data_IF_494633230440
#
_entry.id   IF_494633230440
#
_cell.length_a   1.000
_cell.length_b   1.000
_cell.length_c   1.000
_cell.angle_alpha   90.00
_cell.angle_beta   90.00
_cell.angle_gamma   90.00
#
_symmetry.space_group_name_H-M   'P 1'
#
loop_
_entity.id
_entity.type
_entity.pdbx_description
1 polymer ?
#
# COMPACT_ATOMS: atom_id res chain seq x y z
N UNK A 1 -30.68 -38.05 -29.50
CA UNK A 1 -30.35 -38.79 -30.86
C UNK A 1 -30.05 -36.91 -31.67
N UNK A 2 -29.29 -36.53 -31.37
CA UNK A 2 -29.40 -35.38 -32.43
C UNK A 2 -27.54 -34.91 -33.18
N UNK A 3 -26.87 -35.15 -33.65
CA UNK A 3 -25.64 -34.94 -34.53
C UNK A 3 -25.56 -33.27 -35.02
N UNK A 4 -24.29 -32.76 -34.39
CA UNK A 4 -24.49 -31.25 -34.97
C UNK A 4 -22.79 -31.67 -35.64
N UNK A 5 -22.98 -31.26 -36.61
CA UNK A 5 -21.33 -31.46 -37.78
C UNK A 5 -20.56 -30.31 -37.59
N UNK A 6 -19.64 -30.22 -37.31
CA UNK A 6 -18.66 -29.19 -37.46
C UNK A 6 -17.75 -29.08 -39.04
N UNK A 7 -18.12 -28.05 -39.12
CA UNK A 7 -17.36 -27.32 -40.59
C UNK A 7 -16.21 -26.33 -40.00
N UNK A 8 -14.89 -27.15 -40.73
CA UNK A 8 -13.89 -26.25 -40.47
C UNK A 8 -13.73 -25.05 -42.19
N UNK A 9 -13.30 -23.83 -42.42
CA UNK A 9 -13.47 -23.11 -43.07
C UNK A 9 -11.90 -22.93 -42.82
N UNK A 10 -10.42 -23.30 -44.05
CA UNK A 10 -9.53 -22.99 -43.96
C UNK A 10 -9.52 -21.64 -44.80
N UNK A 11 -8.83 -20.73 -44.27
CA UNK A 11 -8.30 -19.44 -45.24
C UNK A 11 -7.05 -18.87 -45.29
N UNK A 12 -6.47 -19.40 -46.61
CA UNK A 12 -5.11 -19.53 -46.81
C UNK A 12 -4.98 -18.19 -47.24
N UNK A 13 -4.00 -17.03 -46.37
CA UNK A 13 -3.65 -15.63 -47.05
C UNK A 13 -2.32 -16.20 -47.33
N UNK A 14 -2.11 -15.09 -49.07
CA UNK A 14 -0.45 -15.31 -49.49
C UNK A 14 0.20 -13.97 -48.69
N UNK A 15 1.31 -14.40 -48.94
CA UNK A 15 2.11 -12.67 -48.78
C UNK A 15 2.90 -11.88 -50.51
N UNK A 16 2.49 -10.91 -49.94
CA UNK A 16 2.53 -9.96 -51.14
C UNK A 16 4.32 -9.70 -50.90
N UNK A 17 5.34 -9.60 -52.04
CA UNK A 17 6.38 -8.97 -52.06
C UNK A 17 6.81 -7.81 -52.62
N UNK A 18 7.16 -6.95 -52.21
CA UNK A 18 7.65 -5.89 -53.20
C UNK A 18 9.30 -5.40 -53.14
N UNK A 19 9.68 -5.53 -54.06
CA UNK A 19 11.33 -5.50 -54.31
C UNK A 19 11.37 -3.98 -54.41
N UNK A 20 12.79 -3.34 -53.71
CA UNK A 20 13.11 -1.81 -54.15
C UNK A 20 13.60 -1.52 -55.41
N UNK A 21 13.27 -0.41 -56.16
CA UNK A 21 13.96 0.21 -57.34
C UNK A 21 14.52 1.90 -56.71
N UNK A 22 15.29 2.44 -57.25
CA UNK A 22 16.49 2.25 -57.73
C UNK A 22 17.04 4.12 -57.36
N UNK A 23 18.57 4.42 -57.21
CA UNK A 23 19.40 5.01 -57.61
C UNK A 23 18.82 6.38 -58.18
N UNK A 24 19.13 7.56 -57.37
CA UNK A 24 20.39 8.69 -58.15
C UNK A 24 20.57 9.49 -56.91
N UNK A 25 21.89 9.91 -57.41
CA UNK A 25 22.91 11.33 -56.54
C UNK A 25 22.77 12.47 -56.90
N UNK A 26 22.85 13.32 -55.73
CA UNK A 26 23.76 14.81 -56.04
C UNK A 26 23.69 15.45 -54.68
N UNK A 27 24.69 15.56 -53.87
CA UNK A 27 25.08 16.48 -53.07
C UNK A 27 25.53 17.83 -53.28
N UNK A 28 26.13 18.94 -52.70
CA UNK A 28 26.12 18.96 -51.35
C UNK A 28 25.15 20.48 -50.87
N UNK A 29 24.45 20.90 -50.13
CA UNK A 29 23.93 22.30 -49.44
C UNK A 29 24.21 22.02 -48.12
N UNK A 30 24.90 22.46 -47.62
CA UNK A 30 25.32 22.93 -46.14
C UNK A 30 24.08 23.45 -45.41
N UNK A 31 23.37 23.36 -44.65
CA UNK A 31 22.25 24.19 -43.33
C UNK A 31 22.23 23.54 -41.91
N UNK A 32 23.26 24.52 -41.36
CA UNK A 32 23.03 24.09 -39.90
C UNK A 32 21.52 24.43 -39.42
N UNK A 33 20.84 22.94 -38.91
CA UNK A 33 20.18 23.03 -38.25
C UNK A 33 20.12 22.55 -36.76
N UNK A 34 19.86 23.70 -35.79
CA UNK A 34 20.32 22.96 -34.38
C UNK A 34 19.44 21.74 -33.54
N UNK A 35 20.24 21.02 -33.14
CA UNK A 35 20.22 19.71 -32.52
C UNK A 35 19.33 19.93 -31.48
N UNK A 36 18.25 19.34 -31.44
CA UNK A 36 17.08 18.86 -30.29
C UNK A 36 17.92 18.81 -29.54
N UNK A 37 17.92 19.41 -28.37
CA UNK A 37 18.08 19.60 -26.81
C UNK A 37 17.75 18.26 -26.68
N UNK A 38 18.39 16.94 -26.44
CA UNK A 38 18.37 16.06 -25.33
C UNK A 38 17.86 16.10 -23.70
N UNK A 39 16.75 16.14 -23.79
CA UNK A 39 16.60 16.11 -22.22
C UNK A 39 17.30 14.84 -21.57
N UNK A 40 18.29 15.95 -20.56
CA UNK A 40 18.77 14.50 -19.80
C UNK A 40 17.50 14.06 -18.88
N UNK A 41 17.51 12.76 -19.25
CA UNK A 41 16.78 11.73 -18.53
C UNK A 41 17.55 11.61 -17.12
N UNK A 42 17.49 12.21 -16.14
CA UNK A 42 18.68 11.82 -14.68
C UNK A 42 18.66 10.69 -14.52
N UNK A 43 20.68 10.64 -14.86
CA UNK A 43 21.33 9.30 -14.77
C UNK A 43 20.60 8.94 -13.30
N UNK A 44 19.71 7.86 -12.45
CA UNK A 44 19.11 7.35 -11.52
C UNK A 44 20.52 7.19 -11.13
N UNK A 45 20.62 7.01 -9.64
CA UNK A 45 21.73 6.62 -8.82
C UNK A 45 22.23 5.27 -8.75
N UNK A 46 23.17 4.50 -10.03
CA UNK A 46 23.04 3.69 -9.87
C UNK A 46 24.31 3.18 -8.59
N UNK A 47 24.12 3.21 -7.57
CA UNK A 47 24.54 2.31 -6.63
C UNK A 47 23.88 1.58 -5.94
N UNK A 48 24.07 0.13 -6.15
CA UNK A 48 23.76 -0.84 -5.13
C UNK A 48 22.38 -1.10 -4.99
N UNK A 49 21.64 -1.09 -6.10
CA UNK A 49 20.24 -1.69 -5.81
C UNK A 49 20.09 -3.11 -4.97
N UNK A 50 19.54 -3.39 -4.26
CA UNK A 50 19.45 -4.86 -3.82
C UNK A 50 18.53 -5.83 -4.77
N UNK A 51 19.82 -6.68 -4.48
CA UNK A 51 19.24 -7.89 -4.98
C UNK A 51 17.85 -8.01 -5.03
N UNK A 52 17.70 -8.32 -3.90
CA UNK A 52 16.07 -8.46 -3.66
C UNK A 52 15.33 -7.75 -2.39
N UNK A 53 13.67 -7.33 -2.03
CA UNK A 53 13.29 -7.21 -1.01
C UNK A 53 12.72 -7.50 -0.51
N UNK A 54 12.65 -7.58 0.70
CA UNK A 54 11.34 -8.37 1.64
C UNK A 54 10.47 -7.00 2.43
N UNK A 55 9.33 -7.44 1.95
CA UNK A 55 7.79 -6.76 2.16
C UNK A 55 6.95 -6.88 3.01
N UNK A 56 6.57 -6.99 4.35
CA UNK A 56 6.12 -6.94 5.14
C UNK A 56 4.48 -5.89 4.69
N UNK A 57 4.30 -7.12 4.69
CA UNK A 57 2.46 -7.05 4.46
C UNK A 57 1.54 -7.77 5.00
N UNK A 58 0.18 -7.24 5.22
CA UNK A 58 -0.75 -8.18 5.97
C UNK A 58 -1.24 -9.08 5.24
N UNK A 59 -1.36 -10.49 5.59
CA UNK A 59 -2.29 -11.68 4.28
C UNK A 59 -3.38 -11.91 4.76
N UNK A 60 -4.43 -11.01 5.31
CA UNK A 60 -5.70 -11.06 5.86
C UNK A 60 -6.64 -10.58 5.26
N UNK A 61 -5.98 -9.06 4.88
CA UNK A 61 -7.06 -7.92 4.49
C UNK A 61 -6.93 -8.28 3.01
N UNK A 62 -8.38 -8.22 2.54
CA UNK A 62 -8.80 -8.21 1.45
C UNK A 62 -8.92 -6.75 0.29
N UNK A 63 -8.23 -6.73 -0.50
CA UNK A 63 -7.86 -5.03 -1.81
C UNK A 63 -7.09 -4.28 -0.70
N UNK A 64 -6.19 -4.87 0.50
CA UNK A 64 -5.05 -4.20 1.12
C UNK A 64 -3.93 -5.01 1.18
N UNK A 65 -4.03 -5.75 1.73
CA UNK A 65 -2.82 -7.27 1.96
C UNK A 65 -3.52 -8.63 1.67
N UNK A 66 -3.61 -9.06 1.12
CA UNK A 66 -4.14 -10.54 1.04
C UNK A 66 -3.44 -11.85 0.39
N UNK A 67 -3.25 -12.74 0.94
CA UNK A 67 -2.66 -13.96 0.74
C UNK A 67 -3.43 -15.21 0.38
N UNK A 68 -3.37 -15.82 -0.69
CA UNK A 68 -3.99 -16.83 -1.09
C UNK A 68 -3.48 -17.95 -1.73
N UNK A 69 -2.97 -19.15 -0.78
CA UNK A 69 -2.11 -19.54 -1.23
C UNK A 69 -0.70 -18.92 -1.27
N UNK A 70 -0.40 -19.47 -2.69
CA UNK A 70 0.84 -18.34 -2.83
C UNK A 70 0.76 -17.26 -3.80
N UNK A 71 -0.39 -16.84 -4.34
CA UNK A 71 -0.99 -15.72 -4.63
C UNK A 71 -0.69 -14.69 -3.20
N UNK A 72 -0.63 -12.80 -3.79
CA UNK A 72 -0.71 -12.25 -2.81
C UNK A 72 -1.48 -11.38 -3.68
N UNK A 73 -2.08 -10.09 -3.13
CA UNK A 73 -3.18 -9.34 -4.18
C UNK A 73 -3.36 -8.15 -2.93
N UNK A 74 -3.41 -7.47 -3.46
CA UNK A 74 -4.04 -5.52 -2.71
C UNK A 74 -3.19 -4.50 -3.13
N UNK A 75 -3.69 -3.77 -2.16
CA UNK A 75 -3.23 -2.05 -2.73
C UNK A 75 -1.31 -2.49 -1.97
N UNK A 76 -1.36 -2.69 -1.31
CA UNK A 76 0.26 -2.74 -0.50
C UNK A 76 0.74 -3.70 -1.21
N UNK A 77 0.27 -4.60 -1.70
CA UNK A 77 0.88 -5.37 -2.91
C UNK A 77 1.64 -4.43 -4.13
N UNK A 78 0.23 -3.77 -4.71
CA UNK A 78 0.64 -3.10 -6.30
C UNK A 78 1.70 -1.98 -5.48
N UNK A 79 1.68 -1.50 -4.53
CA UNK A 79 2.59 -0.21 -4.39
C UNK A 79 3.86 -0.71 -3.96
N UNK A 80 3.98 -2.35 -3.25
CA UNK A 80 5.52 -2.73 -2.81
C UNK A 80 6.14 -2.83 -4.26
N UNK A 81 5.47 -3.82 -5.45
CA UNK A 81 5.97 -4.17 -6.71
C UNK A 81 6.26 -2.79 -7.73
N UNK A 82 5.39 -1.78 -7.18
CA UNK A 82 5.80 -0.58 -8.16
C UNK A 82 6.89 -0.14 -7.65
N UNK A 83 7.01 0.18 -6.47
CA UNK A 83 8.37 0.93 -5.89
C UNK A 83 9.84 0.05 -6.19
N UNK A 84 10.02 -1.37 -5.98
CA UNK A 84 10.70 -2.29 -6.06
C UNK A 84 11.04 -2.47 -7.43
N UNK A 85 10.29 -2.35 -8.97
CA UNK A 85 10.78 -1.99 -10.15
C UNK A 85 11.02 -0.61 -10.02
N UNK A 86 10.46 0.76 -9.71
CA UNK A 86 11.40 1.79 -10.27
C UNK A 86 12.54 1.97 -9.62
N UNK A 87 13.07 1.03 -8.00
CA UNK A 87 14.53 1.31 -7.97
C UNK A 87 15.29 0.36 -7.87
N UNK A 88 14.77 -0.73 -9.76
CA UNK A 88 15.23 -1.61 -9.99
C UNK A 88 15.40 -2.70 -9.34
N UNK A 89 15.17 -3.40 -8.37
CA UNK A 89 15.20 -4.50 -7.50
C UNK A 89 14.43 -5.65 -8.23
N UNK A 90 15.14 -6.87 -8.72
CA UNK A 90 14.51 -7.79 -9.74
C UNK A 90 13.90 -8.71 -8.52
N UNK A 91 13.80 -8.68 -7.64
CA UNK A 91 12.98 -10.40 -6.65
C UNK A 91 12.79 -9.38 -5.54
N UNK A 92 11.30 -9.92 -4.86
CA UNK A 92 10.29 -9.30 -4.03
C UNK A 92 9.76 -10.62 -3.50
N UNK A 93 10.05 -10.60 -2.13
CA UNK A 93 9.49 -11.59 -1.34
C UNK A 93 8.39 -10.94 0.06
N UNK A 94 7.42 -11.53 0.10
CA UNK A 94 6.33 -11.03 1.28
C UNK A 94 6.65 -11.74 2.19
N UNK A 95 6.67 -10.79 3.41
CA UNK A 95 6.28 -11.32 4.55
C UNK A 95 5.09 -10.94 5.79
N UNK A 96 4.77 -11.92 6.55
CA UNK A 96 3.22 -11.69 7.49
C UNK A 96 3.85 -10.80 8.09
N UNK A 97 3.10 -9.08 8.04
CA UNK A 97 3.12 -8.41 9.09
C UNK A 97 1.79 -8.61 9.52
N UNK A 98 1.61 -8.91 11.36
CA UNK A 98 0.78 -8.39 12.13
C UNK A 98 0.90 -7.40 12.63
N UNK A 99 -0.10 -6.48 12.80
CA UNK A 99 0.18 -5.18 13.47
C UNK A 99 0.91 -4.85 14.51
N UNK A 100 1.28 -5.55 15.28
CA UNK A 100 2.17 -5.13 16.84
C UNK A 100 3.76 -5.72 16.70
N UNK A 101 4.20 -6.52 15.26
CA UNK A 101 4.93 -6.77 15.15
C UNK A 101 5.88 -6.08 13.68
N UNK A 102 5.23 -5.33 13.17
CA UNK A 102 6.04 -3.98 12.33
C UNK A 102 7.01 -3.64 12.59
N UNK A 103 7.37 -2.78 13.19
CA UNK A 103 8.28 -2.48 14.03
C UNK A 103 9.51 -2.89 13.71
N UNK A 104 9.04 -4.13 14.78
CA UNK A 104 10.33 -5.87 15.12
C UNK A 104 10.81 -6.01 13.63
N UNK A 105 10.01 -6.19 13.00
CA UNK A 105 10.35 -7.06 11.37
C UNK A 105 10.90 -5.71 10.92
N UNK A 106 11.34 -4.70 10.91
CA UNK A 106 11.97 -3.83 11.08
C UNK A 106 13.45 -3.74 11.20
N UNK A 107 13.41 -3.59 12.38
CA UNK A 107 14.38 -3.29 13.21
C UNK A 107 15.11 -4.96 13.67
N UNK A 108 14.85 -5.88 13.43
CA UNK A 108 15.31 -7.20 13.16
C UNK A 108 15.38 -7.39 11.82
N UNK A 109 15.60 -6.73 10.96
CA UNK A 109 16.07 -6.83 9.60
C UNK A 109 15.44 -8.02 8.84
N UNK A 110 13.97 -8.71 9.38
CA UNK A 110 12.98 -9.47 8.89
C UNK A 110 12.42 -8.92 7.75
N UNK A 111 12.19 -7.83 7.52
CA UNK A 111 11.77 -7.02 6.46
C UNK A 111 12.61 -5.64 6.39
N UNK A 112 12.83 -5.48 5.07
CA UNK A 112 13.12 -3.86 4.58
C UNK A 112 11.98 -3.14 4.58
N UNK A 113 11.20 -3.17 3.76
CA UNK A 113 9.79 -2.19 3.94
C UNK A 113 8.56 -2.99 4.36
N UNK A 114 7.78 -1.68 5.15
CA UNK A 114 6.09 -2.81 5.68
C UNK A 114 5.22 -1.60 5.08
N UNK A 115 4.21 -2.07 4.59
CA UNK A 115 3.31 -1.65 4.05
C UNK A 115 2.14 -1.99 4.66
N UNK A 116 1.58 -2.86 5.42
CA UNK A 116 0.47 -3.47 6.06
C UNK A 116 -0.21 -1.99 6.68
N UNK A 117 -1.02 -1.44 5.97
CA UNK A 117 -2.07 -0.50 6.04
C UNK A 117 -1.14 0.60 7.19
N UNK A 118 -0.31 0.50 7.47
CA UNK A 118 0.44 1.54 8.20
C UNK A 118 0.75 2.83 8.33
N UNK A 119 -0.79 3.36 9.46
CA UNK A 119 -0.83 4.77 9.60
C UNK A 119 0.51 5.74 9.79
N UNK A 120 1.06 6.73 9.39
CA UNK A 120 2.25 7.37 9.75
C UNK A 120 1.43 8.49 11.60
N UNK A 121 2.20 8.09 12.01
CA UNK A 121 2.10 8.98 13.61
C UNK A 121 3.23 9.23 13.79
N UNK A 122 3.42 10.36 14.94
CA UNK A 122 4.30 10.81 15.53
C UNK A 122 4.88 9.71 15.95
N UNK A 123 4.71 9.15 17.32
CA UNK A 123 4.89 7.36 18.15
C UNK A 123 5.61 7.09 16.94
N UNK A 124 4.74 6.08 16.33
CA UNK A 124 5.72 5.74 15.45
C UNK A 124 6.63 5.99 14.14
N UNK A 125 6.78 7.14 13.94
CA UNK A 125 7.97 8.18 13.50
C UNK A 125 8.95 8.56 14.47
N UNK A 126 9.27 7.99 15.51
CA UNK A 126 10.46 7.94 16.71
C UNK A 126 11.08 6.63 15.97
N UNK A 127 10.16 5.57 15.97
CA UNK A 127 10.98 4.19 16.14
C UNK A 127 11.45 3.68 14.04
N UNK A 128 10.40 4.18 13.16
CA UNK A 128 10.77 3.88 12.10
C UNK A 128 10.83 4.84 11.11
N UNK A 129 11.36 5.21 9.99
CA UNK A 129 11.12 6.00 8.85
C UNK A 129 10.08 5.64 8.09
N UNK A 130 9.39 6.64 7.89
CA UNK A 130 7.81 6.68 6.71
C UNK A 130 8.09 7.27 5.38
N UNK A 131 8.49 6.99 4.02
CA UNK A 131 8.21 7.49 2.74
C UNK A 131 6.71 7.40 2.71
N UNK A 132 5.97 8.50 1.72
CA UNK A 132 4.30 8.84 1.69
C UNK A 132 3.75 10.16 2.58
N UNK A 133 2.43 9.77 2.23
CA UNK A 133 1.95 9.15 2.25
C UNK A 133 1.41 8.24 1.00
N UNK A 134 0.93 7.05 0.76
CA UNK A 134 0.54 6.46 -0.56
C UNK A 134 -1.09 6.51 -0.30
N UNK A 135 -1.45 6.46 0.70
CA UNK A 135 -3.06 6.31 0.94
C UNK A 135 -3.57 7.47 2.08
N UNK A 136 -4.73 8.73 1.74
CA UNK A 136 -5.22 8.90 2.89
C UNK A 136 -6.26 8.15 3.13
N UNK A 137 -7.07 7.56 4.16
CA UNK A 137 -8.57 7.16 4.63
C UNK A 137 -8.94 7.51 5.64
N UNK A 138 -9.50 6.72 6.60
CA UNK A 138 -9.74 7.39 7.92
C UNK A 138 -10.56 6.23 8.40
N UNK A 139 -10.83 6.02 10.25
CA UNK A 139 -10.73 5.02 10.61
C UNK A 139 -12.82 4.81 10.41
N UNK A 140 -13.15 4.24 10.56
CA UNK A 140 -14.97 3.36 10.51
C UNK A 140 -14.89 2.12 10.84
N UNK A 141 -16.51 1.98 10.91
CA UNK A 141 -17.34 0.46 11.01
C UNK A 141 -17.80 -0.22 10.05
N UNK A 142 -17.13 -1.31 10.33
CA UNK A 142 -17.47 -2.96 9.61
C UNK A 142 -19.23 -3.54 10.24
N UNK A 143 -20.15 -3.11 10.06
CA UNK A 143 -21.32 -4.06 11.06
C UNK A 143 -22.64 -4.88 9.86
N UNK A 144 -22.94 -5.90 10.55
CA UNK A 144 -23.94 -6.57 9.99
C UNK A 144 -24.97 -6.12 9.27
N UNK A 145 -24.98 -6.05 8.09
CA UNK A 145 -26.07 -5.60 7.31
C UNK A 145 -27.72 -4.54 7.98
N UNK A 146 -27.90 -5.45 8.91
CA UNK A 146 -29.22 -5.18 9.53
C UNK A 146 -29.52 -4.56 10.70
N UNK A 147 -28.02 -3.94 10.94
CA UNK A 147 -27.43 -3.29 12.79
C UNK A 147 -27.94 -2.01 12.38
N UNK A 148 -28.06 -1.28 13.35
CA UNK A 148 -28.83 -0.17 13.95
C UNK A 148 -27.59 1.15 14.00
N UNK A 149 -26.45 0.64 14.22
CA UNK A 149 -25.31 1.04 14.26
C UNK A 149 -25.24 1.85 12.84
N UNK A 150 -24.49 3.03 13.18
CA UNK A 150 -23.93 4.05 11.93
C UNK A 150 -22.46 4.72 12.19
N UNK A 151 -22.80 5.06 13.58
CA UNK A 151 -21.39 6.13 13.91
C UNK A 151 -20.84 5.92 15.20
N UNK A 152 -19.77 6.30 15.71
CA UNK A 152 -18.99 6.06 16.89
C UNK A 152 -20.21 5.97 18.29
N UNK A 153 -20.59 7.48 17.99
CA UNK A 153 -21.09 7.93 19.12
C UNK A 153 -22.06 6.36 19.73
N UNK A 154 -22.78 5.87 18.79
CA UNK A 154 -23.66 4.98 18.83
C UNK A 154 -23.06 3.45 19.86
N UNK A 155 -21.64 3.29 19.72
CA UNK A 155 -21.12 2.08 20.51
C UNK A 155 -21.28 2.11 21.56
N UNK A 156 -21.46 2.78 22.69
CA UNK A 156 -21.59 2.97 24.05
C UNK A 156 -22.49 1.52 24.32
N UNK A 157 -22.33 0.57 25.10
CA UNK A 157 -22.83 -0.49 25.59
C UNK A 157 -23.07 -1.87 24.45
N UNK A 158 -21.93 -1.81 23.72
CA UNK A 158 -22.04 -2.40 22.41
C UNK A 158 -20.54 -2.83 22.69
N UNK A 159 -20.48 -4.35 22.04
CA UNK A 159 -19.36 -5.13 21.74
C UNK A 159 -18.54 -4.72 20.35
N UNK A 160 -17.37 -4.37 20.83
CA UNK A 160 -17.03 -3.90 19.35
C UNK A 160 -15.15 -4.59 19.65
N UNK A 161 -14.82 -5.31 17.87
CA UNK A 161 -13.42 -5.66 17.70
C UNK A 161 -12.64 -5.35 17.40
N UNK A 162 -11.19 -4.65 17.47
CA UNK A 162 -10.56 -3.76 17.13
C UNK A 162 -9.02 -4.50 16.76
N UNK A 163 -8.29 -4.52 15.99
CA UNK A 163 -6.90 -5.11 16.18
C UNK A 163 -5.94 -4.50 16.88
N UNK A 164 -5.15 -5.34 17.68
CA UNK A 164 -3.93 -4.64 18.90
C UNK A 164 -3.01 -4.02 18.19
N UNK A 165 -2.58 -3.16 18.75
CA UNK A 165 -1.40 -1.60 18.09
C UNK A 165 -1.97 -1.10 17.17
N UNK A 166 -3.32 -1.12 16.65
CA UNK A 166 -3.53 -0.16 15.50
C UNK A 166 -4.14 1.23 16.29
N UNK A 167 -3.78 2.26 15.60
CA UNK A 167 -4.54 3.46 15.96
C UNK A 167 -6.04 3.61 15.89
N UNK A 168 -7.15 2.57 15.35
CA UNK A 168 -7.81 2.41 15.83
C UNK A 168 -8.44 1.99 17.04
N UNK A 169 -7.66 1.15 17.48
CA UNK A 169 -7.63 0.50 19.32
C UNK A 169 -7.62 2.13 20.03
N UNK A 170 -6.52 2.75 20.03
CA UNK A 170 -6.31 3.60 20.43
C UNK A 170 -7.22 5.00 20.52
N UNK A 171 -7.76 4.97 19.52
CA UNK A 171 -8.99 6.02 18.76
C UNK A 171 -10.19 5.71 20.05
N UNK A 172 -10.73 4.65 19.87
CA UNK A 172 -11.92 4.14 21.12
C UNK A 172 -11.45 3.82 22.38
N UNK A 173 -10.19 3.56 23.16
CA UNK A 173 -9.80 3.55 23.99
C UNK A 173 -9.75 5.41 24.92
N UNK A 174 -9.63 6.23 23.85
CA UNK A 174 -9.21 7.25 24.42
C UNK A 174 -10.69 8.50 24.31
N UNK A 175 -11.37 8.27 23.40
CA UNK A 175 -12.44 8.78 22.64
C UNK A 175 -13.76 8.16 22.74
N UNK A 176 -13.76 7.35 22.90
CA UNK A 176 -15.03 6.20 23.33
C UNK A 176 -15.69 5.64 24.53
N UNK A 177 -15.39 5.98 25.55
CA UNK A 177 -15.65 5.51 26.64
C UNK A 177 -17.05 4.60 26.37
N UNK A 178 -16.77 3.42 27.55
CA UNK A 178 -18.80 2.92 27.81
C UNK A 178 -18.72 2.08 26.65
N UNK A 179 -17.79 1.77 25.86
CA UNK A 179 -18.10 0.52 25.08
C UNK A 179 -17.42 -0.85 25.67
N UNK A 180 -17.59 -2.25 25.07
CA UNK A 180 -17.27 -2.79 25.67
C UNK A 180 -15.88 -3.84 23.91
N UNK A 181 -15.20 -3.30 24.56
CA UNK A 181 -13.80 -3.66 23.47
C UNK A 181 -13.05 -4.55 23.70
N UNK A 182 -12.92 -5.49 22.53
CA UNK A 182 -12.62 -6.76 22.00
C UNK A 182 -11.02 -6.73 21.16
N UNK A 183 -9.81 -7.35 21.95
CA UNK A 183 -8.55 -6.79 20.68
C UNK A 183 -8.51 -8.08 20.49
N UNK A 184 -7.97 -8.04 19.26
CA UNK A 184 -7.66 -9.48 18.53
C UNK A 184 -6.04 -8.98 17.65
N UNK A 185 -5.17 -9.79 17.55
CA UNK A 185 -4.08 -9.63 16.34
C UNK A 185 -4.50 -9.42 14.95
N UNK A 186 -5.34 -10.29 14.48
CA UNK A 186 -5.77 -10.27 13.10
C UNK A 186 -7.36 -9.42 13.12
N UNK A 187 -7.37 -9.04 11.82
CA UNK A 187 -8.88 -8.01 11.63
C UNK A 187 -9.64 -9.20 11.38
N UNK A 188 -8.80 -10.07 10.65
CA UNK A 188 -9.92 -11.58 10.15
C UNK A 188 -10.67 -11.91 11.19
N UNK A 189 -10.14 -12.50 12.47
CA UNK A 189 -10.59 -12.97 13.86
C UNK A 189 -11.39 -11.59 14.69
N UNK A 190 -11.63 -10.52 14.17
CA UNK A 190 -12.97 -9.54 14.66
C UNK A 190 -13.87 -9.75 13.96
N UNK A 191 -13.67 -10.30 12.23
CA UNK A 191 -14.70 -9.53 11.40
C UNK A 191 -15.39 -11.43 11.46
N UNK A 192 -14.83 -12.59 11.77
CA UNK A 192 -15.35 -13.92 11.73
C UNK A 192 -16.02 -13.66 13.00
N UNK A 193 -15.71 -13.39 14.60
CA UNK A 193 -16.32 -12.81 15.14
C UNK A 193 -18.06 -11.65 15.10
N UNK A 194 -17.86 -10.91 13.94
CA UNK A 194 -19.02 -10.39 13.82
C UNK A 194 -19.70 -10.76 12.84
N UNK A 195 -19.70 -12.06 12.20
CA UNK A 195 -20.29 -13.15 11.64
C UNK A 195 -20.86 -13.91 12.51
N UNK A 196 -20.42 -14.36 13.36
CA UNK A 196 -21.04 -15.21 14.26
C UNK A 196 -21.70 -14.48 15.32
N UNK A 197 -22.20 -13.15 15.37
CA UNK A 197 -22.70 -12.35 16.35
C UNK A 197 -22.21 -12.27 17.60
N UNK A 198 -21.00 -12.52 17.81
CA UNK A 198 -20.31 -12.29 19.29
C UNK A 198 -19.82 -11.03 19.38
N UNK A 199 -19.99 -10.25 18.26
CA UNK A 199 -19.23 -8.63 18.74
C UNK A 199 -20.47 -7.96 17.53
N UNK A 200 -20.53 -6.60 18.25
CA UNK A 200 -21.88 -5.31 17.28
C UNK A 200 -21.37 -4.89 16.51
N UNK A 201 -19.73 -4.92 16.44
CA UNK A 201 -19.31 -3.94 15.32
C UNK A 201 -17.63 -4.55 14.98
N UNK A 202 -17.07 -4.13 13.84
CA UNK A 202 -15.97 -4.43 14.23
C UNK A 202 -15.10 -2.59 13.24
N UNK A 203 -14.00 -2.60 14.16
CA UNK A 203 -13.37 -1.00 14.10
C UNK A 203 -11.94 -0.69 13.13
N UNK A 204 -12.15 -0.42 11.92
CA UNK A 204 -10.27 -0.67 11.46
C UNK A 204 -10.49 1.11 10.80
N UNK A 205 -9.57 0.87 9.39
CA UNK A 205 -9.38 2.32 8.41
C UNK A 205 -10.68 1.35 7.77
N UNK A 206 -11.11 2.47 6.77
CA UNK A 206 -12.21 2.46 6.18
C UNK A 206 -12.17 1.78 4.67
N UNK A 207 -10.72 2.09 4.47
CA UNK A 207 -10.11 1.57 3.03
C UNK A 207 -10.04 -0.31 3.42
N UNK A 208 -9.38 -0.60 4.52
CA UNK A 208 -9.83 -2.11 4.66
C UNK A 208 -11.09 -2.68 5.18
N UNK A 209 -11.98 -1.89 5.73
CA UNK A 209 -13.11 -2.79 6.04
C UNK A 209 -13.85 -2.76 4.95
N UNK A 210 -13.62 -2.01 3.82
CA UNK A 210 -14.77 -1.98 2.25
C UNK A 210 -14.04 -3.34 1.76
N UNK A 211 -12.68 -4.02 1.90
CA UNK A 211 -12.25 -5.48 1.49
C UNK A 211 -13.16 -6.30 2.19
N UNK A 212 -13.26 -6.22 3.42
CA UNK A 212 -14.13 -7.26 3.89
C UNK A 212 -16.00 -7.24 3.15
N UNK A 213 -16.68 -5.78 3.57
CA UNK A 213 -17.73 -5.81 2.91
C UNK A 213 -18.19 -6.41 1.36
N UNK A 214 -17.29 -6.47 1.21
CA UNK A 214 -17.11 -6.53 -0.62
C UNK A 214 -17.15 -8.36 -1.07
N UNK A 215 -16.04 -8.78 -0.26
CA UNK A 215 -15.64 -9.78 -0.63
C UNK A 215 -17.27 -11.15 0.48
N UNK A 216 -17.48 -10.53 1.34
CA UNK A 216 -18.76 -11.26 1.59
C UNK A 216 -19.82 -11.61 1.04
N UNK A 217 -20.11 -12.79 0.13
CA UNK A 217 -20.61 -12.85 -0.79
C UNK A 217 -22.19 -12.39 -1.20
N UNK A 218 -22.55 -12.46 0.00
CA UNK A 218 -24.33 -11.39 -0.40
C UNK A 218 -23.74 -10.00 0.63
N UNK A 219 -24.06 -8.75 -0.21
CA UNK A 219 -24.35 -7.38 0.26
C UNK A 219 -25.41 -7.13 0.94
N UNK A 220 -26.12 -8.26 1.72
CA UNK A 220 -26.78 -8.05 2.88
C UNK A 220 -26.37 -9.02 3.90
N UNK A 221 -24.64 -8.74 4.21
CA UNK A 221 -24.18 -9.37 5.29
C UNK A 221 -23.89 -9.10 6.08
N UNK A 222 -22.84 -8.22 5.64
CA UNK A 222 -21.67 -6.66 6.13
C UNK A 222 -21.64 -5.71 5.13
N UNK A 223 -22.00 -4.31 5.95
CA UNK A 223 -21.84 -3.33 5.57
C UNK A 223 -20.85 -2.29 6.32
N UNK A 224 -20.10 -1.55 5.54
CA UNK A 224 -19.21 -0.28 6.51
C UNK A 224 -20.07 0.90 6.79
N UNK A 225 -19.87 1.38 8.05
CA UNK A 225 -20.65 3.06 8.41
C UNK A 225 -20.11 4.14 6.94
N UNK A 226 -21.27 5.05 7.00
CA UNK A 226 -20.91 6.01 5.63
C UNK A 226 -19.90 7.09 6.00
N UNK A 227 -19.19 7.28 7.03
CA UNK A 227 -18.61 8.47 7.53
C UNK A 227 -17.33 7.44 8.26
N UNK A 228 -16.28 8.10 7.70
CA UNK A 228 -15.11 8.17 9.22
C UNK A 228 -14.95 9.12 9.89
N UNK A 229 -14.74 8.96 10.93
CA UNK A 229 -14.41 9.78 12.36
C UNK A 229 -12.86 10.18 12.55
N UNK A 230 -11.93 9.80 12.31
CA UNK A 230 -10.19 9.82 11.59
C UNK A 230 -9.88 10.42 10.68
N UNK A 231 -8.72 10.66 10.82
CA UNK A 231 -7.93 10.96 9.44
C UNK A 231 -6.61 9.89 9.78
N UNK A 232 -6.50 9.23 8.82
CA UNK A 232 -5.75 8.18 8.72
C UNK A 232 -4.44 8.42 7.46
N UNK A 233 -3.49 8.07 7.44
CA UNK A 233 -2.15 8.05 6.35
C UNK A 233 -1.52 6.92 5.90
N UNK A 234 -1.26 6.21 5.34
CA UNK A 234 -0.54 4.99 5.24
C UNK A 234 0.40 5.69 4.48
N UNK A 235 1.47 5.12 5.21
CA UNK A 235 2.62 5.23 4.65
C UNK A 235 3.65 4.16 4.34
N UNK A 236 4.59 3.94 4.14
CA UNK A 236 5.36 3.31 3.41
C UNK A 236 6.86 3.01 4.56
N UNK A 237 6.99 2.21 5.62
CA UNK A 237 8.02 2.61 6.70
C UNK A 237 8.91 1.30 6.36
N UNK A 238 10.10 1.78 7.04
CA UNK A 238 12.06 1.61 6.69
C UNK A 238 12.69 1.22 7.50
N UNK A 239 13.68 0.88 8.50
CA UNK A 239 14.60 1.44 8.96
C UNK A 239 14.51 2.90 8.96
N UNK A 240 14.68 2.85 11.25
CA UNK A 240 15.03 4.01 11.15
C UNK A 240 15.76 4.38 10.51
N UNK A 241 16.06 6.13 9.91
CA UNK A 241 17.40 7.04 9.57
C UNK A 241 17.50 6.55 8.29
N UNK A 242 16.88 5.84 7.20
CA UNK A 242 17.04 5.13 6.00
C UNK A 242 16.43 6.20 5.15
N UNK A 243 17.25 6.74 5.35
CA UNK A 243 16.89 8.59 4.30
C UNK A 243 16.83 8.36 3.06
N UNK A 244 18.23 7.41 2.72
CA UNK A 244 18.21 6.90 0.76
C UNK A 244 17.00 6.31 0.14
N UNK A 245 16.64 5.30 1.39
CA UNK A 245 15.57 4.57 0.77
C UNK A 245 14.12 5.45 1.08
N UNK A 246 14.38 6.17 1.61
CA UNK A 246 12.27 7.15 1.92
C UNK A 246 12.99 8.03 0.37
N UNK A 247 14.03 8.39 0.32
CA UNK A 247 13.80 9.29 -0.93
C UNK A 247 13.63 9.00 -2.13
N UNK A 248 14.03 7.59 -2.26
CA UNK A 248 13.91 6.26 -3.85
C UNK A 248 12.07 6.04 -3.43
N UNK A 249 11.98 5.34 -2.27
CA UNK A 249 10.42 5.27 -2.15
C UNK A 249 9.39 6.41 -2.50
N UNK A 250 9.58 7.75 -1.97
CA UNK A 250 8.97 8.69 -2.16
C UNK A 250 9.25 9.63 -3.68
N UNK A 251 9.88 8.73 -4.55
CA UNK A 251 9.84 9.58 -6.18
C UNK A 251 9.25 8.05 -6.47
N UNK A 252 9.41 7.19 -6.27
CA UNK A 252 8.41 6.12 -6.78
C UNK A 252 6.78 6.23 -6.92
N UNK A 253 6.49 6.38 -5.51
CA UNK A 253 5.21 6.84 -5.40
C UNK A 253 4.85 7.80 -5.89
N UNK A 254 6.13 9.36 -6.43
CA UNK A 254 5.37 10.58 -7.24
C UNK A 254 5.15 9.64 -8.82
N UNK A 255 6.28 9.35 -8.95
CA UNK A 255 6.16 8.71 -10.54
C UNK A 255 4.84 7.73 -10.37
N UNK A 256 4.78 6.92 -9.13
CA UNK A 256 2.94 6.31 -9.67
C UNK A 256 1.87 7.26 -9.58
N UNK A 257 2.04 8.12 -9.13
CA UNK A 257 1.16 8.98 -9.19
C UNK A 257 0.65 9.55 -10.78
N UNK A 258 1.87 10.38 -11.10
CA UNK A 258 2.16 11.15 -12.18
C UNK A 258 2.11 9.81 -13.52
N UNK A 259 2.06 8.58 -13.53
CA UNK A 259 1.68 7.86 -14.38
C UNK A 259 0.30 7.20 -14.58
N UNK A 260 -0.28 7.66 -13.48
CA UNK A 260 -1.76 6.86 -13.48
C UNK A 260 -1.66 5.70 -12.78
N UNK A 261 -0.84 5.29 -12.42
CA UNK A 261 -0.38 3.95 -11.79
C UNK A 261 -1.38 3.71 -10.73
N UNK A 262 -0.87 4.73 -9.73
CA UNK A 262 -1.62 4.87 -8.59
C UNK A 262 -3.30 4.42 -9.12
N UNK A 263 -3.76 5.66 -9.55
CA UNK A 263 -5.69 5.53 -9.74
C UNK A 263 -5.57 4.69 -10.21
N UNK A 264 -5.13 3.58 -10.99
CA UNK A 264 -5.41 2.23 -11.45
C UNK A 264 -5.31 0.83 -10.43
N UNK A 265 -4.04 1.49 -9.38
CA UNK A 265 -4.15 0.47 -8.08
C UNK A 265 -5.05 0.44 -6.99
N UNK A 266 -5.77 1.85 -6.60
CA UNK A 266 -6.36 2.04 -5.36
C UNK A 266 -7.92 2.17 -6.26
N UNK A 267 -8.12 1.75 -7.25
CA UNK A 267 -9.74 1.41 -7.98
C UNK A 267 -9.52 0.17 -8.20
N UNK A 268 -9.11 -0.82 -8.69
CA UNK A 268 -8.68 -2.29 -9.09
C UNK A 268 -9.00 -3.06 -7.28
N UNK A 269 -8.37 -2.04 -6.47
CA UNK A 269 -8.16 -2.93 -4.87
C UNK A 269 -9.21 -2.55 -4.21
N UNK A 270 -9.65 -1.15 -4.08
CA UNK A 270 -10.01 -0.40 -2.90
C UNK A 270 -11.58 -0.77 -3.93
N UNK A 271 -12.03 -0.14 -4.95
CA UNK A 271 -13.41 -0.38 -5.68
C UNK A 271 -13.44 1.11 -5.98
N UNK A 272 -14.67 2.04 -6.22
CA UNK A 272 -15.34 3.27 -6.80
C UNK A 272 -15.53 4.15 -5.35
N UNK A 273 -16.28 5.06 -5.91
CA UNK A 273 -16.40 6.00 -4.94
C UNK A 273 -17.60 5.96 -4.07
N UNK A 274 -18.15 5.05 -4.36
CA UNK A 274 -19.57 4.73 -3.97
C UNK A 274 -19.73 4.22 -2.68
N UNK A 275 -18.38 3.82 -2.08
CA UNK A 275 -18.18 2.78 -1.25
C UNK A 275 -16.87 3.19 0.19
N UNK A 276 -16.38 4.34 -0.98
CA UNK A 276 -14.69 5.06 -0.17
C UNK A 276 -14.92 6.35 0.02
N UNK A 277 -14.37 7.41 1.19
CA UNK A 277 -14.38 8.28 1.49
C UNK A 277 -13.44 8.97 -0.07
N UNK A 278 -14.02 10.78 -0.45
CA UNK A 278 -13.39 11.25 -1.79
C UNK A 278 -11.67 11.03 -1.62
N UNK A 279 -10.91 11.35 0.02
CA UNK A 279 -10.01 11.54 -0.03
C UNK A 279 -9.06 10.33 -0.21
N UNK A 280 -9.99 8.97 -0.18
CA UNK A 280 -9.27 7.61 -0.10
C UNK A 280 -8.97 7.38 -1.77
N UNK A 281 -9.64 8.06 -2.66
CA UNK A 281 -9.63 7.86 -4.56
C UNK A 281 -8.95 9.37 -4.64
N UNK A 282 -7.62 9.91 -3.70
CA UNK A 282 -7.40 11.32 -4.22
C UNK A 282 -5.84 11.06 -3.52
N UNK A 283 -4.92 11.25 -4.56
CA UNK A 283 -3.43 10.88 -4.16
C UNK A 283 -3.32 11.70 -3.21
N UNK A 284 -2.91 11.75 -2.16
CA UNK A 284 -1.99 12.27 -0.77
C UNK A 284 -1.30 12.70 -1.18
N UNK A 285 -0.48 14.55 -0.39
CA UNK A 285 1.01 14.47 -0.67
C UNK A 285 1.77 14.03 0.21
N UNK A 286 2.83 13.87 -0.80
CA UNK A 286 4.08 13.07 -0.08
C UNK A 286 4.31 14.39 0.93
N UNK A 287 4.94 13.38 2.18
CA UNK A 287 5.95 14.36 3.09
C UNK A 287 7.54 14.05 2.76
N UNK A 288 8.46 15.01 3.28
CA UNK A 288 9.71 15.11 2.89
C UNK A 288 10.20 14.26 3.81
N UNK A 289 11.35 13.19 3.63
CA UNK A 289 11.82 12.58 4.43
C UNK A 289 12.47 12.95 5.53
N UNK A 290 12.98 12.44 6.83
CA UNK A 290 13.18 12.92 7.71
C UNK A 290 15.42 12.96 7.44
N UNK A 291 15.25 14.08 7.94
CA UNK A 291 16.92 14.09 7.89
C UNK A 291 17.60 13.21 9.14
N UNK A 292 19.11 12.48 8.04
CA UNK A 292 19.42 11.59 9.11
C UNK A 292 20.20 11.99 10.34
N UNK A 293 19.70 12.02 11.57
CA UNK A 293 20.05 12.09 12.92
C UNK A 293 21.31 12.17 13.28
N UNK A 294 22.64 13.19 13.35
CA UNK A 294 23.65 13.15 13.94
C UNK A 294 24.06 12.21 14.30
N UNK A 295 24.84 11.17 14.15
CA UNK A 295 25.72 10.05 14.90
C UNK A 295 26.13 10.80 15.98
N UNK A 296 25.89 10.48 17.28
CA UNK A 296 26.22 10.71 18.61
C UNK A 296 27.16 9.98 18.61
N UNK A 297 29.01 10.52 17.83
CA UNK A 297 29.87 9.47 18.00
C UNK A 297 30.30 10.02 20.06
N UNK A 298 30.16 9.18 20.89
CA UNK A 298 30.36 9.02 22.20
C UNK A 298 31.94 9.07 21.92
N UNK A 299 32.68 10.79 22.54
CA UNK A 299 33.93 11.23 22.50
C UNK A 299 33.89 10.29 24.28
N UNK A 300 33.99 9.14 24.17
CA UNK A 300 34.64 8.88 25.86
C UNK A 300 36.06 9.25 25.62
N UNK A 301 36.55 10.56 26.27
CA UNK A 301 37.65 10.90 26.56
C UNK A 301 37.76 10.64 28.07
N UNK A 302 38.47 9.49 28.16
CA UNK A 302 39.11 9.45 29.43
C UNK A 302 40.37 9.50 29.49
N UNK A 303 40.87 10.69 29.75
CA UNK A 303 42.24 10.79 30.68
C UNK A 303 42.56 9.91 31.43
N UNK A 304 43.23 9.11 31.97
CA UNK A 304 44.13 8.78 32.61
C UNK A 304 44.88 9.73 33.55
N UNK A 305 45.00 10.26 34.46
CA UNK A 305 45.58 11.12 35.70
C UNK A 305 46.69 10.14 36.02
N UNK A 306 47.80 10.48 35.89
CA UNK A 306 48.53 9.80 36.98
C UNK A 306 49.45 10.58 37.55
N UNK A 307 49.30 9.80 39.12
CA UNK A 307 49.86 10.86 39.72
C UNK A 307 50.21 9.51 40.86
#
# INVERSE_FOLDING_TARGET
SAAITAALVTGCVRPVDVEPTGTTSASPGSTSTPAPTTSQTSALHQTDAPSSLRVAITFDQPGVGLREGDTYSGLDVDVARYVARYIGVTRISFVEAVTEQRETLLATGQADLVLAAYSITPDRSDDVTFAGPYLSTGQGLLVRARSRIRTPEQLPGFTVCSVQGSTSTEELVDNHPGLHLTVKPRLSDCVDLLKESKVSAVTADAAVLSGYARESSAPDVLRTSSTTFTTERWGVAMRRDDTDLCEDVNDALADMVETGAWKRAVRSNLGTSSTLPHRTLTPPKLQACPEPRPSTTSSDGSTPTSS
#
